data_IF_776432637787
#
_entry.id   IF_776432637787
#
_cell.length_a   1.000
_cell.length_b   1.000
_cell.length_c   1.000
_cell.angle_alpha   90.00
_cell.angle_beta   90.00
_cell.angle_gamma   90.00
#
_symmetry.space_group_name_H-M   'P 1'
#
loop_
_entity.id
_entity.type
_entity.pdbx_description
1 polymer ?
#
# COMPACT_ATOMS: atom_id res chain seq x y z
N UNK A 1 10.17 -10.93 -19.21
CA UNK A 1 9.94 -11.39 -17.47
C UNK A 1 8.60 -10.78 -17.45
N UNK A 2 7.83 -11.51 -16.51
CA UNK A 2 6.75 -11.65 -15.89
C UNK A 2 6.45 -10.41 -15.07
N UNK A 3 5.27 -9.95 -15.94
CA UNK A 3 4.73 -8.76 -15.09
C UNK A 3 4.08 -8.85 -13.60
N UNK A 4 4.90 -8.24 -12.59
CA UNK A 4 3.95 -8.51 -11.01
C UNK A 4 2.97 -7.80 -11.09
N UNK A 5 2.13 -8.71 -10.76
CA UNK A 5 0.54 -9.21 -10.76
C UNK A 5 0.34 -8.73 -9.14
N UNK A 6 -0.62 -7.63 -8.59
CA UNK A 6 -0.76 -7.27 -7.10
C UNK A 6 -1.90 -7.94 -6.64
N UNK A 7 -2.64 -9.08 -7.48
CA UNK A 7 -3.88 -8.89 -6.98
C UNK A 7 -3.38 -10.56 -6.49
N UNK A 8 -4.38 -11.00 -5.26
CA UNK A 8 -3.84 -12.31 -4.00
C UNK A 8 -1.82 -12.28 -3.77
N UNK A 9 -1.14 -11.57 -3.93
CA UNK A 9 0.23 -10.99 -4.11
C UNK A 9 0.30 -11.16 -1.95
N UNK A 10 1.59 -11.45 -2.45
CA UNK A 10 1.67 -11.11 -0.51
C UNK A 10 2.04 -9.77 0.00
N UNK A 11 1.94 -8.28 -1.04
CA UNK A 11 2.08 -7.03 -0.48
C UNK A 11 0.54 -6.72 -0.41
N UNK A 12 -0.37 -7.14 -1.33
CA UNK A 12 -1.49 -7.02 -1.24
C UNK A 12 -2.44 -7.49 0.21
N UNK A 13 -1.78 -8.49 0.72
CA UNK A 13 -2.24 -9.34 2.18
C UNK A 13 -1.42 -8.83 3.01
N UNK A 14 -0.28 -8.45 3.51
CA UNK A 14 0.55 -7.60 4.29
C UNK A 14 -0.06 -6.17 3.76
N UNK A 15 -0.56 -5.45 3.27
CA UNK A 15 -0.58 -4.10 3.40
C UNK A 15 -2.08 -3.99 4.13
N UNK A 16 -3.18 -4.96 3.82
CA UNK A 16 -4.43 -5.60 4.08
C UNK A 16 -4.38 -5.79 5.77
N UNK A 17 -3.51 -6.25 6.17
CA UNK A 17 -3.19 -6.85 7.60
C UNK A 17 -2.27 -5.83 8.64
N UNK A 18 -1.56 -5.20 8.18
CA UNK A 18 -1.10 -3.80 8.52
C UNK A 18 -2.32 -2.37 9.34
N UNK A 19 -3.21 -2.45 7.83
CA UNK A 19 -4.28 -1.31 7.78
C UNK A 19 -5.17 -1.83 9.07
N UNK A 20 -5.72 -3.19 9.01
CA UNK A 20 -6.37 -3.90 10.20
C UNK A 20 -6.10 -4.09 11.43
N UNK A 21 -4.40 -3.93 11.62
CA UNK A 21 -4.03 -3.79 12.87
C UNK A 21 -3.60 -2.26 13.16
N UNK A 22 -3.77 -1.29 13.03
CA UNK A 22 -3.66 -0.09 12.51
C UNK A 22 -5.07 0.56 13.47
N UNK A 23 -5.81 0.46 12.09
CA UNK A 23 -6.93 0.35 12.67
C UNK A 23 -7.91 -0.26 14.53
N UNK A 24 -7.26 -1.09 14.40
CA UNK A 24 -7.65 -1.82 15.83
C UNK A 24 -7.17 -0.92 16.79
N UNK A 25 -5.86 -0.74 16.59
CA UNK A 25 -5.47 0.08 17.69
C UNK A 25 -5.64 1.77 17.80
N UNK A 26 -6.13 2.46 16.87
CA UNK A 26 -6.95 3.18 16.84
C UNK A 26 -8.22 3.56 17.30
N UNK A 27 -8.76 2.35 17.55
CA UNK A 27 -10.24 1.73 18.12
C UNK A 27 -11.05 1.92 16.84
N UNK A 28 -10.92 2.55 15.18
CA UNK A 28 -11.55 2.96 14.27
C UNK A 28 -12.62 1.91 13.99
N UNK A 29 -13.63 2.82 13.29
CA UNK A 29 -14.47 1.59 13.01
C UNK A 29 -14.37 0.63 11.91
N UNK A 30 -15.04 -0.63 12.35
CA UNK A 30 -15.08 -1.77 11.01
C UNK A 30 -15.08 -1.53 10.08
N UNK A 31 -13.55 -1.95 8.74
CA UNK A 31 -14.34 -1.80 7.73
C UNK A 31 -13.84 -3.05 6.84
N UNK A 32 -14.22 -3.19 5.96
CA UNK A 32 -14.68 -4.28 4.69
C UNK A 32 -13.11 -4.00 3.86
N UNK A 33 -12.72 -5.77 3.91
CA UNK A 33 -11.63 -5.50 2.96
C UNK A 33 -11.73 -5.44 1.82
N UNK A 34 -12.92 -4.61 0.87
CA UNK A 34 -12.98 -3.97 0.03
C UNK A 34 -13.36 -2.57 -0.05
N UNK A 35 -13.49 -2.08 1.02
CA UNK A 35 -13.43 -0.77 1.06
C UNK A 35 -11.77 -0.29 1.47
N UNK A 36 -11.31 -1.04 1.97
CA UNK A 36 -9.63 -0.97 1.88
C UNK A 36 -8.90 -0.87 0.81
N UNK A 37 -9.48 -1.81 -0.01
CA UNK A 37 -9.02 -2.14 -1.27
C UNK A 37 -8.71 -0.84 -2.29
N UNK A 38 -10.26 -0.41 -1.76
CA UNK A 38 -10.91 0.76 -2.71
C UNK A 38 -9.84 2.15 -2.39
N UNK A 39 -9.56 2.43 -1.02
CA UNK A 39 -9.21 3.26 -0.70
C UNK A 39 -7.71 4.22 -1.59
N UNK A 40 -7.86 5.23 -1.59
CA UNK A 40 -6.92 6.48 -2.57
C UNK A 40 -5.29 5.46 -1.76
N UNK A 41 -5.18 5.58 -0.20
CA UNK A 41 -4.44 4.91 0.37
C UNK A 41 -3.88 3.96 -0.17
N UNK A 42 -4.48 2.55 -0.08
CA UNK A 42 -3.78 1.23 -0.95
C UNK A 42 -3.81 1.67 -2.43
N UNK A 43 -4.77 2.58 -3.45
CA UNK A 43 -4.70 2.84 -4.78
C UNK A 43 -3.19 3.21 -4.78
N UNK A 44 -2.77 4.26 -3.69
CA UNK A 44 -1.65 4.82 -3.95
C UNK A 44 -0.61 4.02 -4.07
N UNK A 45 -0.70 3.17 -2.63
CA UNK A 45 0.81 1.92 -2.39
C UNK A 45 0.61 0.84 -3.63
N UNK A 46 -0.36 0.49 -4.03
CA UNK A 46 -0.43 -0.23 -4.84
C UNK A 46 -0.25 -0.04 -6.43
N UNK A 47 -0.01 1.30 -6.98
CA UNK A 47 0.15 1.86 -8.25
C UNK A 47 2.18 2.15 -8.02
N UNK A 48 2.43 2.57 -6.90
CA UNK A 48 3.49 2.83 -6.51
C UNK A 48 4.58 1.38 -6.68
N UNK A 49 4.38 0.17 -6.14
CA UNK A 49 4.60 -0.85 -6.13
C UNK A 49 4.91 -1.65 -7.32
N UNK A 50 3.64 -1.25 -7.79
CA UNK A 50 3.62 -2.19 -9.35
C UNK A 50 4.57 -1.48 -10.38
N UNK A 51 4.69 -0.09 -10.01
CA UNK A 51 5.79 0.45 -11.25
C UNK A 51 7.17 0.36 -11.08
N UNK A 52 6.97 0.20 -9.13
CA UNK A 52 9.02 -0.01 -8.56
C UNK A 52 8.84 -1.47 -9.51
N UNK A 53 8.25 -2.76 -9.33
CA UNK A 53 8.79 -3.98 -9.83
C UNK A 53 9.02 -4.18 -11.49
N UNK A 54 7.84 -3.11 -12.02
CA UNK A 54 7.44 -3.69 -13.60
C UNK A 54 8.62 -2.39 -14.43
N UNK A 55 9.00 -1.33 -13.81
CA UNK A 55 9.64 -0.14 -14.54
C UNK A 55 10.94 -0.46 -14.25
N UNK A 56 11.12 -0.90 -12.38
CA UNK A 56 12.41 -0.91 -12.34
C UNK A 56 12.59 0.50 -10.79
N UNK A 57 13.83 0.14 -10.45
CA UNK A 57 14.15 0.77 -9.20
C UNK A 57 15.14 2.12 -9.45
N UNK A 58 14.49 2.82 -9.81
CA UNK A 58 14.59 3.88 -9.87
C UNK A 58 14.79 4.62 -8.87
N UNK A 59 15.75 6.49 -8.56
CA UNK A 59 14.99 6.90 -7.71
C UNK A 59 13.98 7.64 -7.88
N UNK A 60 12.98 7.90 -8.80
CA UNK A 60 11.48 8.51 -8.64
C UNK A 60 10.50 7.56 -8.32
N UNK A 61 11.26 5.81 -8.86
CA UNK A 61 9.88 5.21 -8.39
C UNK A 61 10.07 4.58 -6.61
N UNK A 62 11.35 5.10 -6.19
CA UNK A 62 11.83 4.61 -4.87
C UNK A 62 10.87 5.52 -4.25
N UNK A 63 11.30 6.80 -4.40
CA UNK A 63 10.63 7.86 -3.98
C UNK A 63 9.34 7.83 -3.88
N UNK A 64 8.45 7.94 -4.88
CA UNK A 64 6.71 7.64 -4.56
C UNK A 64 6.93 6.30 -3.97
N UNK A 65 7.57 5.35 -3.79
CA UNK A 65 6.59 4.14 -3.10
C UNK A 65 7.75 3.94 -1.84
N UNK A 66 8.58 4.88 -1.62
CA UNK A 66 8.56 5.23 0.24
C UNK A 66 7.30 6.62 0.34
N UNK A 67 6.69 7.70 0.00
CA UNK A 67 6.03 8.32 -0.06
C UNK A 67 4.73 7.46 -0.03
N UNK A 68 4.26 6.91 -0.57
CA UNK A 68 3.14 6.04 -0.41
C UNK A 68 2.90 5.41 0.65
N UNK A 69 4.03 4.63 0.99
CA UNK A 69 4.27 3.87 2.63
C UNK A 69 4.15 4.40 3.26
N UNK A 70 4.72 6.23 3.78
CA UNK A 70 4.29 7.13 4.60
C UNK A 70 2.64 7.52 4.97
N UNK A 71 2.03 7.76 3.86
CA UNK A 71 0.46 7.81 3.86
C UNK A 71 0.10 6.61 4.54
N UNK A 72 0.40 5.85 4.07
CA UNK A 72 -0.03 4.05 4.40
C UNK A 72 0.02 4.00 5.57
N UNK A 73 0.99 4.76 6.64
CA UNK A 73 1.09 4.14 8.43
C UNK A 73 1.01 5.29 8.60
N UNK A 74 0.23 6.44 8.34
CA UNK A 74 -0.08 7.69 8.88
C UNK A 74 1.17 8.47 9.40
N UNK A 75 2.37 8.23 8.71
CA UNK A 75 4.22 9.24 8.90
C UNK A 75 4.34 10.50 8.00
N UNK A 76 3.08 10.83 7.69
CA UNK A 76 3.35 12.15 6.82
C UNK A 76 3.55 13.16 7.51
N UNK A 77 3.12 13.33 8.72
CA UNK A 77 3.21 13.97 10.03
C UNK A 77 4.81 14.23 11.24
N UNK A 78 5.19 12.99 10.18
CA UNK A 78 6.71 12.79 11.32
C UNK A 78 7.77 13.33 10.39
#
# INVERSE_FOLDING_TARGET
MEEYVWENSASERTCLNTLFQIRAAEKAQDVSRQELLDSDVVLGYKKSLVALRNEGETEKNMAEYKNAVKKLLNLDGL
#
